data_IF_111222289503
#
_entry.id   IF_111222289503
#
_cell.length_a   1.000
_cell.length_b   1.000
_cell.length_c   1.000
_cell.angle_alpha   90.00
_cell.angle_beta   90.00
_cell.angle_gamma   90.00
#
_symmetry.space_group_name_H-M   'P 1'
#
loop_
_entity.id
_entity.type
_entity.pdbx_description
1 polymer ?
#
# COMPACT_ATOMS: atom_id res chain seq x y z
N UNK A 1 6.73 -4.55 -0.04
CA UNK A 1 7.76 -6.05 -0.35
C UNK A 1 8.42 -5.98 -1.64
N UNK A 2 7.72 -5.08 -2.56
CA UNK A 2 8.13 -5.06 -4.02
C UNK A 2 9.55 -4.43 -3.82
N UNK A 3 10.08 -3.88 -3.07
CA UNK A 3 11.68 -2.72 -3.05
C UNK A 3 12.70 -4.08 -2.50
N UNK A 4 12.10 -4.63 -1.59
CA UNK A 4 12.59 -6.02 -1.12
C UNK A 4 13.53 -7.15 -1.94
N UNK A 5 11.69 -7.80 -2.92
CA UNK A 5 12.38 -8.30 -4.17
C UNK A 5 12.94 -7.91 -5.08
N UNK A 6 13.08 -6.81 -5.23
CA UNK A 6 13.57 -6.26 -6.27
C UNK A 6 15.59 -5.94 -6.05
N UNK A 7 15.90 -5.36 -4.65
CA UNK A 7 17.03 -5.74 -3.99
C UNK A 7 17.49 -7.00 -4.05
N UNK A 8 16.32 -8.12 -3.86
CA UNK A 8 17.24 -9.35 -3.66
C UNK A 8 17.43 -10.08 -4.67
N UNK A 9 16.81 -10.10 -6.60
CA UNK A 9 16.95 -10.35 -7.78
C UNK A 9 18.27 -9.49 -7.79
N UNK A 10 19.00 -8.35 -7.57
CA UNK A 10 19.96 -7.74 -7.86
C UNK A 10 21.02 -7.87 -7.40
N UNK A 11 21.16 -8.75 -6.06
CA UNK A 11 21.76 -9.22 -5.09
C UNK A 11 22.03 -10.49 -5.50
N UNK A 12 21.01 -11.84 -5.88
CA UNK A 12 21.38 -13.06 -5.78
C UNK A 12 21.37 -13.44 -4.48
N UNK A 13 20.29 -12.77 -3.45
CA UNK A 13 20.08 -12.76 -1.71
C UNK A 13 19.47 -14.14 -1.43
N UNK A 14 18.18 -14.87 -2.70
CA UNK A 14 17.10 -15.80 -2.89
C UNK A 14 16.20 -15.57 -1.57
N UNK A 15 15.56 -14.24 -1.20
CA UNK A 15 15.51 -14.26 0.00
C UNK A 15 13.27 -14.65 0.30
N UNK A 16 13.54 -15.61 1.08
CA UNK A 16 12.14 -15.56 1.18
C UNK A 16 11.17 -14.92 1.94
N UNK A 17 10.49 -14.36 1.30
CA UNK A 17 9.56 -12.99 1.78
C UNK A 17 8.91 -13.70 2.82
N UNK A 18 8.01 -14.69 3.21
CA UNK A 18 7.50 -15.24 3.91
C UNK A 18 7.86 -15.28 5.37
N UNK A 19 9.05 -15.74 5.08
CA UNK A 19 10.40 -15.83 6.77
C UNK A 19 10.35 -14.62 7.37
N UNK A 20 10.17 -13.74 5.92
CA UNK A 20 10.75 -11.84 6.53
C UNK A 20 9.43 -11.25 7.07
N UNK A 21 8.58 -11.61 6.81
CA UNK A 21 7.11 -11.66 7.37
C UNK A 21 6.96 -11.99 8.55
N UNK A 22 7.31 -13.83 8.76
CA UNK A 22 7.36 -14.02 10.43
C UNK A 22 7.81 -13.25 11.50
N UNK A 23 9.16 -13.11 10.56
CA UNK A 23 10.19 -12.49 12.02
C UNK A 23 9.54 -10.66 12.37
N UNK A 24 8.83 -10.00 11.42
CA UNK A 24 8.22 -9.07 11.82
C UNK A 24 7.21 -9.16 12.70
N UNK A 25 6.65 -10.65 13.05
CA UNK A 25 5.74 -10.23 14.07
C UNK A 25 5.76 -10.55 15.61
N UNK A 26 6.89 -10.74 15.72
CA UNK A 26 7.19 -10.78 16.96
C UNK A 26 8.76 -9.60 17.36
N UNK A 27 9.10 -8.63 17.97
CA UNK A 27 10.13 -7.72 18.94
C UNK A 27 10.22 -6.62 17.56
N UNK A 28 9.62 -6.40 17.17
CA UNK A 28 9.97 -5.31 15.93
C UNK A 28 8.63 -3.90 16.43
N UNK A 29 9.49 -2.91 16.24
CA UNK A 29 8.23 -1.77 16.54
C UNK A 29 6.70 -1.63 15.14
N UNK A 30 6.75 -2.51 14.24
CA UNK A 30 5.33 -2.60 13.60
C UNK A 30 4.59 -3.83 13.61
N UNK A 31 5.40 -4.49 14.46
CA UNK A 31 4.59 -5.48 14.87
C UNK A 31 2.88 -5.58 15.15
N UNK A 32 2.02 -6.59 14.23
CA UNK A 32 0.74 -6.27 14.21
C UNK A 32 0.46 -7.64 13.59
N UNK A 33 -0.84 -8.01 13.64
CA UNK A 33 -1.69 -9.19 13.41
C UNK A 33 -1.94 -9.30 11.91
N UNK A 34 -1.50 -7.84 11.50
CA UNK A 34 -1.47 -8.10 9.91
C UNK A 34 -0.35 -8.76 8.95
N UNK A 35 0.65 -9.09 9.79
CA UNK A 35 1.88 -9.85 9.36
C UNK A 35 1.67 -11.12 9.27
N UNK A 36 0.30 -12.08 9.82
CA UNK A 36 -0.23 -13.20 10.16
C UNK A 36 -0.76 -13.32 8.23
N UNK A 37 -1.10 -12.31 8.07
CA UNK A 37 -1.84 -12.44 6.52
C UNK A 37 -1.20 -12.16 5.54
N UNK A 38 0.20 -11.71 5.64
CA UNK A 38 1.05 -11.34 4.81
C UNK A 38 1.72 -12.74 4.51
N UNK A 39 2.33 -13.20 5.47
CA UNK A 39 2.94 -14.95 5.85
C UNK A 39 2.00 -15.64 4.71
N UNK A 40 0.50 -15.79 5.30
CA UNK A 40 -0.33 -16.99 4.88
C UNK A 40 -0.37 -16.50 3.32
N UNK A 41 -0.13 -15.39 2.96
CA UNK A 41 -0.03 -15.15 1.53
C UNK A 41 1.25 -15.45 0.44
N UNK A 42 2.17 -15.08 1.09
CA UNK A 42 3.31 -15.81 0.86
C UNK A 42 3.77 -17.46 1.11
N UNK A 43 3.13 -18.04 1.59
CA UNK A 43 2.92 -19.31 2.22
C UNK A 43 2.05 -20.16 0.74
N UNK A 44 0.85 -19.28 0.50
CA UNK A 44 -0.13 -20.06 -1.00
C UNK A 44 0.62 -19.41 -2.08
N UNK A 45 1.88 -18.65 -2.21
CA UNK A 45 2.22 -18.12 -3.49
C UNK A 45 3.53 -17.20 -3.09
N UNK A 46 4.51 -18.24 -3.36
CA UNK A 46 5.79 -18.04 -2.65
C UNK A 46 6.62 -17.04 -4.05
N UNK A 47 6.18 -16.97 -4.78
CA UNK A 47 6.62 -16.69 -6.20
C UNK A 47 5.58 -14.99 -6.58
N UNK A 48 4.47 -14.85 -5.74
CA UNK A 48 3.56 -14.03 -6.08
C UNK A 48 4.29 -12.46 -6.32
N UNK A 49 4.59 -11.88 -7.36
CA UNK A 49 4.74 -10.18 -7.59
C UNK A 49 4.57 -9.67 -7.17
N UNK A 50 3.50 -8.72 -6.50
CA UNK A 50 3.20 -8.24 -5.78
C UNK A 50 1.97 -8.59 -4.68
N UNK A 51 1.59 -8.31 -3.34
CA UNK A 51 0.73 -8.34 -2.40
C UNK A 51 -0.29 -7.73 -2.93
N UNK A 52 -0.59 -7.23 -3.44
CA UNK A 52 -2.05 -6.42 -4.02
C UNK A 52 -2.64 -7.70 -5.10
N UNK A 53 -1.97 -8.32 -5.72
CA UNK A 53 -2.54 -9.43 -6.43
C UNK A 53 -2.86 -10.69 -6.00
N UNK A 54 -2.70 -10.84 -4.70
CA UNK A 54 -3.33 -11.98 -3.64
C UNK A 54 -5.02 -11.38 -3.68
N UNK A 55 -5.79 -12.54 -3.69
CA UNK A 55 -7.27 -12.28 -4.05
C UNK A 55 -7.77 -11.68 -2.50
N UNK A 56 -7.46 -12.03 -1.37
CA UNK A 56 -7.70 -11.60 -0.08
C UNK A 56 -7.49 -10.24 0.17
N UNK A 57 -6.31 -9.85 -0.01
CA UNK A 57 -5.89 -8.45 -0.20
C UNK A 57 -6.53 -7.48 -1.17
N UNK A 58 -6.75 -7.97 -2.52
CA UNK A 58 -7.50 -7.41 -3.66
C UNK A 58 -8.92 -6.98 -2.98
N UNK A 59 -9.74 -7.65 -2.26
CA UNK A 59 -10.94 -8.05 -2.33
C UNK A 59 -11.10 -6.25 -1.14
N UNK A 60 -10.28 -6.61 0.15
CA UNK A 60 -10.20 -5.83 0.82
C UNK A 60 -9.75 -4.27 0.79
N UNK A 61 -8.75 -4.54 -0.44
CA UNK A 61 -8.95 -3.10 -0.74
C UNK A 61 -9.71 -2.26 -1.75
N UNK A 62 -10.64 -3.57 -2.40
CA UNK A 62 -11.80 -2.57 -3.25
C UNK A 62 -13.46 -2.19 -2.31
N UNK A 63 -13.03 -3.34 -1.28
CA UNK A 63 -13.90 -2.82 -0.46
C UNK A 63 -14.24 -1.24 0.73
N UNK A 64 -12.93 -1.15 1.20
CA UNK A 64 -12.37 -0.15 1.73
C UNK A 64 -11.68 1.35 0.78
N UNK A 65 -11.65 0.81 -0.10
CA UNK A 65 -10.92 2.34 -1.44
C UNK A 65 -12.25 3.15 -1.27
N UNK A 66 -13.25 2.96 -1.10
CA UNK A 66 -14.33 4.05 -1.51
C UNK A 66 -14.53 5.07 0.35
N UNK A 67 -14.45 4.30 1.35
CA UNK A 67 -14.46 4.82 2.53
C UNK A 67 -13.25 5.26 2.69
N UNK A 68 -12.17 4.93 2.61
CA UNK A 68 -11.12 6.06 2.57
C UNK A 68 -10.59 6.98 1.45
N UNK A 69 -11.54 6.91 1.02
CA UNK A 69 -11.78 8.09 -0.32
C UNK A 69 -12.23 9.68 0.43
N UNK A 70 -13.64 8.98 1.02
CA UNK A 70 -14.60 9.99 1.03
C UNK A 70 -13.77 10.69 2.93
N UNK A 71 -12.96 10.16 3.35
CA UNK A 71 -12.43 10.72 4.64
C UNK A 71 -11.08 11.58 4.31
N UNK A 72 -10.82 10.94 2.87
CA UNK A 72 -9.91 12.35 2.44
C UNK A 72 -10.60 13.36 1.45
N UNK A 73 -11.14 13.29 1.45
CA UNK A 73 -12.41 14.66 0.47
C UNK A 73 -12.85 15.16 1.97
N UNK A 74 -13.29 14.26 2.95
CA UNK A 74 -14.12 15.40 4.42
C UNK A 74 -12.99 15.88 4.86
N UNK A 75 -11.38 15.69 4.75
CA UNK A 75 -11.10 16.55 5.19
C UNK A 75 -9.77 17.39 4.26
N UNK A 76 -10.01 17.33 3.03
CA UNK A 76 -9.43 18.18 1.59
C UNK A 76 -10.46 19.64 2.11
N UNK A 77 -11.81 19.68 2.28
CA UNK A 77 -13.11 20.48 2.48
C UNK A 77 -12.56 21.63 3.90
N UNK A 78 -12.24 21.13 4.79
CA UNK A 78 -12.15 22.15 5.59
C UNK A 78 -10.30 22.47 5.59
N UNK A 79 -9.45 22.04 4.60
CA UNK A 79 -8.22 22.85 4.18
C UNK A 79 -6.85 22.09 5.44
N UNK A 80 -7.37 20.60 5.76
CA UNK A 80 -6.77 19.96 6.94
C UNK A 80 -5.59 19.13 6.08
N UNK A 81 -4.37 19.82 6.58
CA UNK A 81 -3.83 18.13 5.31
C UNK A 81 -3.25 17.01 5.69
N UNK A 82 -3.23 16.10 4.73
CA UNK A 82 -3.23 14.83 5.12
C UNK A 82 -2.45 14.06 4.14
N UNK A 83 -1.43 14.31 4.06
CA UNK A 83 -0.20 14.22 3.31
C UNK A 83 -0.06 12.17 3.21
N UNK A 84 -0.11 11.71 4.47
CA UNK A 84 -0.33 10.49 4.02
C UNK A 84 -1.25 9.82 3.35
N UNK A 85 -2.45 10.23 3.52
CA UNK A 85 -3.70 9.39 2.86
C UNK A 85 -3.77 10.35 1.21
N UNK A 86 -3.21 11.01 1.45
CA UNK A 86 -3.48 11.96 -0.18
C UNK A 86 -3.01 11.44 -1.05
N UNK A 87 -1.49 10.14 -1.05
CA UNK A 87 -1.24 9.59 -2.14
C UNK A 87 -2.09 8.06 -2.90
N UNK A 88 -3.06 8.60 -1.98
CA UNK A 88 -4.52 7.21 -2.54
C UNK A 88 -4.91 7.61 -3.55
N UNK A 89 -5.03 9.17 -3.93
CA UNK A 89 -5.72 9.67 -4.91
C UNK A 89 -4.97 9.74 -6.21
N UNK A 90 -3.86 9.92 -5.73
CA UNK A 90 -2.42 9.55 -7.24
C UNK A 90 -2.47 8.56 -8.17
N UNK A 91 -2.84 6.99 -6.93
CA UNK A 91 -2.80 5.94 -7.65
C UNK A 91 -3.81 5.59 -8.82
N UNK A 92 -5.04 6.58 -8.83
CA UNK A 92 -6.05 6.81 -9.58
C UNK A 92 -5.29 7.87 -11.02
N UNK A 93 -4.76 8.63 -10.57
CA UNK A 93 -4.15 9.72 -11.77
C UNK A 93 -3.62 9.31 -12.93
N UNK A 94 -3.07 7.34 -13.04
CA UNK A 94 -2.84 6.82 -14.09
C UNK A 94 -4.10 7.29 -15.11
N UNK A 95 -5.34 7.60 -15.03
CA UNK A 95 -6.75 8.14 -15.96
C UNK A 95 -6.69 9.55 -15.74
N UNK A 96 -5.58 10.14 -15.69
CA UNK A 96 -5.51 11.76 -15.87
C UNK A 96 -6.54 12.60 -15.95
N UNK A 97 -7.24 12.74 -14.89
CA UNK A 97 -7.85 14.45 -14.55
C UNK A 97 -8.18 15.24 -13.44
N UNK A 98 -6.52 15.02 -12.65
CA UNK A 98 -6.33 15.53 -11.08
C UNK A 98 -6.02 16.58 -11.36
N UNK A 99 -4.68 16.77 -12.63
CA UNK A 99 -3.37 17.68 -12.56
C UNK A 99 -3.81 19.37 -12.55
N UNK A 100 -5.28 19.69 -13.26
CA UNK A 100 -5.50 21.18 -13.39
C UNK A 100 -6.08 21.75 -12.26
N UNK A 101 -6.52 20.38 -10.38
CA UNK A 101 -7.52 21.47 -9.99
C UNK A 101 -5.88 21.80 -8.88
N UNK A 102 -4.84 21.61 -8.59
CA UNK A 102 -3.95 21.64 -7.87
C UNK A 102 -3.15 22.55 -8.07
N UNK A 103 -3.01 23.56 -9.71
CA UNK A 103 -2.84 25.05 -10.15
C UNK A 103 -3.27 25.83 -9.92
N UNK A 104 -4.61 25.57 -9.21
CA UNK A 104 -5.72 26.59 -8.60
C UNK A 104 -5.57 27.08 -7.60
N UNK A 105 -5.16 26.31 -6.63
CA UNK A 105 -5.48 25.89 -5.11
C UNK A 105 -3.69 26.72 -3.94
N UNK A 106 -2.81 26.64 -5.11
CA UNK A 106 -1.13 27.35 -4.71
C UNK A 106 -0.80 28.65 -5.50
N UNK A 107 -2.18 29.17 -5.87
CA UNK A 107 -1.96 30.69 -6.33
C UNK A 107 -2.78 31.40 -4.99
N UNK A 108 -3.17 30.94 -3.92
CA UNK A 108 -4.23 32.08 -2.81
C UNK A 108 -3.35 31.63 -1.90
#
# INVERSE_FOLDING_TARGET
MNLIRAKSIGKGWDLKLGELARIWKGGCIISAVFFDRIEKAYDRNPDLPNLLVDPEFAKEIIDRQFSGRRVVCLAINPGISTPGTFLFSELDTSHGLVYIQWRKVSII
#
